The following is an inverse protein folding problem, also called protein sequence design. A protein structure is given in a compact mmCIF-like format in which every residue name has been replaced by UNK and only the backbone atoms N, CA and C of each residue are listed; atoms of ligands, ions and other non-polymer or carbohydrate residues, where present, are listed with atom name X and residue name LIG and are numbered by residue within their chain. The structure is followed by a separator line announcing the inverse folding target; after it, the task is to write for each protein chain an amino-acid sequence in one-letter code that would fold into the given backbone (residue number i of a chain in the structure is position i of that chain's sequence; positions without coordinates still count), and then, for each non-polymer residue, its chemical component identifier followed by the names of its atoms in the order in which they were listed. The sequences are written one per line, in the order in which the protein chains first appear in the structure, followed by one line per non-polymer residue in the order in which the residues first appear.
data_IF_941995681362
#
_entry.id   IF_941995681362
#
_cell.length_a   1.000
_cell.length_b   1.000
_cell.length_c   1.000
_cell.angle_alpha   90.00
_cell.angle_beta   90.00
_cell.angle_gamma   90.00
#
_symmetry.space_group_name_H-M   'P 1'
#
loop_
_entity.id
_entity.type
_entity.pdbx_description
1 polymer ?
#
# COMPACT_ATOMS: atom_id res chain seq x y z
N UNK A 1 1.90 -27.00 19.38
CA UNK A 1 1.24 -27.00 17.91
C UNK A 1 1.78 -26.20 17.29
N UNK A 2 1.85 -26.17 15.65
CA UNK A 2 2.82 -25.10 14.95
C UNK A 2 1.48 -24.22 14.67
N UNK A 3 1.72 -23.24 14.42
CA UNK A 3 0.03 -21.91 14.42
C UNK A 3 0.56 -21.89 12.71
N UNK A 4 -0.76 -21.20 12.41
CA UNK A 4 -0.51 -21.06 10.55
C UNK A 4 -2.59 -20.33 10.65
N UNK A 5 -2.00 -20.00 9.16
CA UNK A 5 -3.01 -19.36 8.55
C UNK A 5 -3.43 -20.22 7.10
N UNK A 6 -4.44 -19.87 7.14
CA UNK A 6 -5.11 -20.65 5.30
C UNK A 6 -4.96 -19.09 4.62
N UNK A 7 -4.35 -19.02 3.28
CA UNK A 7 -3.91 -17.86 2.65
C UNK A 7 -4.25 -18.16 1.20
N UNK A 8 -5.53 -18.33 0.61
CA UNK A 8 -5.69 -18.36 -1.00
C UNK A 8 -6.20 -20.21 -0.61
N UNK A 9 -6.59 -20.78 0.20
CA UNK A 9 -6.64 -22.03 0.45
C UNK A 9 -5.41 -22.83 1.10
N UNK A 10 -4.24 -22.29 0.65
CA UNK A 10 -2.93 -22.83 1.40
C UNK A 10 -2.59 -22.55 2.82
N UNK A 11 -2.00 -23.56 3.44
CA UNK A 11 -1.84 -23.93 4.74
C UNK A 11 -0.41 -23.24 4.86
N UNK A 12 0.01 -21.85 5.39
CA UNK A 12 0.82 -21.27 5.60
C UNK A 12 1.19 -21.15 7.24
N UNK A 13 2.55 -21.77 7.59
CA UNK A 13 2.92 -22.02 9.22
C UNK A 13 3.83 -20.55 9.40
N UNK A 14 3.19 -20.14 10.71
CA UNK A 14 3.58 -18.58 11.11
C UNK A 14 4.52 -19.11 12.77
N UNK A 15 5.14 -18.26 13.32
CA UNK A 15 5.78 -17.57 14.42
C UNK A 15 5.40 -16.89 14.94
N UNK A 16 6.13 -15.75 14.79
CA UNK A 16 6.47 -14.36 15.57
C UNK A 16 6.09 -13.59 14.55
N UNK A 17 5.60 -14.01 13.38
CA UNK A 17 5.31 -12.37 12.40
C UNK A 17 4.14 -12.03 13.37
N UNK A 18 4.41 -10.18 12.80
CA UNK A 18 3.83 -9.33 14.15
C UNK A 18 3.11 -8.86 13.22
N UNK A 19 2.41 -9.65 11.68
CA UNK A 19 1.01 -8.84 10.86
C UNK A 19 0.84 -10.06 9.96
N UNK A 20 0.07 -10.20 9.56
CA UNK A 20 -0.68 -10.96 8.50
C UNK A 20 -0.41 -10.70 6.98
N UNK A 21 0.62 -9.53 6.71
CA UNK A 21 1.38 -9.28 5.26
C UNK A 21 2.64 -9.77 5.64
N UNK A 22 3.24 -9.81 6.70
CA UNK A 22 4.48 -10.81 6.86
C UNK A 22 4.37 -12.32 6.71
N UNK A 23 3.14 -13.14 6.61
CA UNK A 23 3.19 -14.12 6.67
C UNK A 23 2.83 -14.69 5.26
N UNK A 24 2.18 -13.58 4.55
CA UNK A 24 1.82 -13.64 3.43
C UNK A 24 2.95 -13.47 2.45
N UNK A 25 3.82 -12.63 2.45
CA UNK A 25 5.30 -12.43 2.01
C UNK A 25 5.92 -13.89 2.10
N UNK A 26 5.78 -14.29 3.33
CA UNK A 26 6.24 -15.55 3.29
C UNK A 26 6.36 -16.98 2.37
N UNK A 27 5.17 -16.73 2.94
CA UNK A 27 4.63 -17.74 1.72
C UNK A 27 4.20 -17.28 -0.30
N UNK A 28 5.43 -16.18 -0.45
CA UNK A 28 6.12 -15.79 -1.64
C UNK A 28 4.70 -14.90 -2.35
N UNK A 29 3.64 -14.45 -1.71
CA UNK A 29 2.63 -13.59 -2.25
C UNK A 29 3.14 -12.16 -1.63
N UNK A 30 3.43 -11.13 -3.39
CA UNK A 30 3.42 -9.95 -3.49
C UNK A 30 2.21 -9.29 -3.19
N UNK A 31 1.04 -8.61 -2.23
CA UNK A 31 0.83 -7.34 -2.36
C UNK A 31 1.52 -6.16 -2.32
N UNK A 32 0.54 -5.15 -2.93
CA UNK A 32 1.36 -3.75 -3.05
C UNK A 32 1.02 -3.21 -1.74
N UNK A 33 2.13 -2.40 -1.43
CA UNK A 33 2.10 -1.55 -0.48
C UNK A 33 2.37 -0.15 -0.38
N UNK A 34 2.01 0.92 -0.06
CA UNK A 34 3.10 1.98 0.20
C UNK A 34 3.36 2.28 1.50
N UNK A 35 2.16 2.65 2.25
CA UNK A 35 2.86 3.32 3.63
C UNK A 35 3.26 1.89 4.66
N UNK A 36 3.54 0.98 4.23
CA UNK A 36 4.67 -0.03 5.47
C UNK A 36 5.78 -0.55 4.69
N UNK A 37 6.71 -0.20 5.73
CA UNK A 37 8.10 -0.98 5.57
C UNK A 37 8.22 -1.43 7.17
N UNK A 38 9.02 -2.79 6.60
CA UNK A 38 8.95 -3.17 8.24
C UNK A 38 9.53 -2.54 9.41
N UNK A 39 10.86 -2.09 8.87
CA UNK A 39 11.55 -0.99 9.73
C UNK A 39 10.49 0.29 10.70
N UNK A 40 9.82 0.36 10.10
CA UNK A 40 8.94 1.36 10.96
C UNK A 40 8.05 1.68 11.05
N UNK A 41 7.48 2.27 11.92
CA UNK A 41 5.87 2.61 12.69
C UNK A 41 4.96 2.24 11.65
N UNK A 42 3.81 1.57 11.89
CA UNK A 42 2.57 1.18 11.01
C UNK A 42 1.27 1.75 10.54
N UNK A 43 1.37 2.78 9.98
CA UNK A 43 0.49 3.64 9.94
C UNK A 43 -0.94 3.10 8.98
N UNK A 44 -0.94 2.10 8.32
CA UNK A 44 -2.23 1.33 7.64
C UNK A 44 -3.04 2.60 6.79
N UNK A 45 -2.47 3.71 6.60
CA UNK A 45 -2.64 4.28 5.54
C UNK A 45 -3.39 4.21 4.11
N UNK A 46 -2.50 3.61 3.58
CA UNK A 46 -2.95 3.65 1.95
C UNK A 46 -3.68 2.52 1.72
N UNK A 47 -3.95 1.43 2.39
CA UNK A 47 -5.11 0.68 2.23
C UNK A 47 -4.89 -0.17 1.21
N UNK A 48 -3.67 -0.44 0.31
CA UNK A 48 -3.30 -0.97 -0.42
C UNK A 48 -3.28 -2.91 -0.22
N UNK A 49 -2.79 -2.82 0.90
CA UNK A 49 -1.91 -4.37 1.46
C UNK A 49 -3.30 -4.82 1.62
N UNK A 50 -5.15 -4.68 1.65
CA UNK A 50 -6.07 -4.89 2.06
C UNK A 50 -5.90 -6.57 2.26
N UNK A 51 -6.80 -7.86 2.49
CA UNK A 51 -6.97 -8.61 2.05
C UNK A 51 -8.57 -8.92 2.68
N UNK A 52 -9.02 -10.41 2.06
CA UNK A 52 -10.66 -10.42 2.31
C UNK A 52 -10.80 -11.87 3.99
N UNK A 53 -11.54 -11.80 4.35
CA UNK A 53 -11.58 -12.74 5.36
C UNK A 53 -12.52 -13.61 5.06
N UNK A 54 -12.45 -14.73 5.78
CA UNK A 54 -13.69 -15.36 5.39
C UNK A 54 -14.79 -15.59 5.68
N UNK A 55 -15.51 -13.93 5.95
CA UNK A 55 -16.65 -13.49 6.06
C UNK A 55 -16.92 -12.44 5.20
N UNK A 56 -16.13 -12.54 4.69
CA UNK A 56 -15.94 -11.34 3.28
C UNK A 56 -15.73 -9.77 3.69
N UNK A 57 -14.87 -10.05 5.19
CA UNK A 57 -14.69 -8.51 5.60
C UNK A 57 -13.19 -8.09 4.92
N UNK A 58 -13.24 -6.60 4.73
CA UNK A 58 -11.67 -5.98 4.12
C UNK A 58 -10.87 -5.77 5.46
N UNK A 59 -9.26 -6.34 5.59
CA UNK A 59 -9.24 -6.08 6.44
C UNK A 59 -7.64 -5.63 6.35
N UNK A 60 -6.59 -4.84 6.66
CA UNK A 60 -5.08 -4.03 6.17
C UNK A 60 -4.17 -5.33 6.70
N UNK A 61 -3.81 -6.10 6.29
CA UNK A 61 -2.69 -7.07 6.52
C UNK A 61 -1.37 -6.40 7.34
N UNK A 62 -1.01 -5.53 6.81
CA UNK A 62 0.25 -4.68 7.26
C UNK A 62 0.08 -4.12 8.84
N UNK A 63 -1.45 -4.29 9.50
CA UNK A 63 -1.11 -3.17 10.85
C UNK A 63 -2.55 -4.93 11.58
N UNK A 64 -2.77 -5.59 11.19
CA UNK A 64 -3.36 -7.03 11.60
C UNK A 64 -2.66 -8.12 12.25
N UNK A 65 -2.38 -8.26 13.49
CA UNK A 65 -1.85 -9.74 13.48
C UNK A 65 -2.47 -10.81 12.94
N UNK A 66 -1.64 -11.79 12.94
CA UNK A 66 -1.62 -13.26 12.46
C UNK A 66 -2.67 -14.03 13.64
N UNK A 67 -3.79 -14.96 13.24
CA UNK A 67 -4.55 -15.56 14.10
C UNK A 67 -4.75 -16.83 13.84
N UNK A 68 -4.25 -18.20 15.12
CA UNK A 68 -4.16 -19.41 14.13
C UNK A 68 -5.13 -20.04 13.62
N UNK A 69 -5.12 -20.64 12.72
CA UNK A 69 -6.30 -21.18 11.82
C UNK A 69 -7.12 -20.05 11.00
N UNK A 70 -7.11 -18.48 11.05
CA UNK A 70 -7.13 -17.47 10.25
C UNK A 70 -7.29 -17.58 9.00
N UNK A 71 -8.09 -17.74 8.28
CA UNK A 71 -8.56 -18.20 6.82
C UNK A 71 -8.60 -16.52 5.86
N UNK A 72 -8.06 -16.11 4.39
CA UNK A 72 -7.48 -14.86 4.43
C UNK A 72 -7.70 -14.88 2.90
N UNK A 73 -7.86 -14.01 1.72
CA UNK A 73 -7.81 -14.43 0.17
C UNK A 73 -7.41 -13.37 -0.08
N UNK A 74 -5.97 -13.39 -1.07
CA UNK A 74 -5.08 -12.04 -1.30
C UNK A 74 -5.71 -11.52 -2.69
N UNK A 75 -6.37 -12.28 -2.97
CA UNK A 75 -6.81 -11.62 -4.83
C UNK A 75 -8.35 -12.21 -5.26
N UNK A 76 -9.48 -11.10 -4.64
CA UNK A 76 -10.84 -11.54 -5.21
C UNK A 76 -11.25 -10.51 -6.23
N UNK A 77 -12.50 -10.28 -6.81
CA UNK A 77 -12.67 -9.49 -7.99
C UNK A 77 -12.78 -8.13 -6.57
N UNK A 78 -13.16 -8.35 -5.56
CA UNK A 78 -13.83 -7.25 -4.76
C UNK A 78 -12.40 -6.21 -4.47
N UNK A 79 -11.22 -7.42 -3.92
CA UNK A 79 -9.86 -6.61 -3.32
C UNK A 79 -9.33 -6.07 -4.59
N UNK A 80 -9.88 -6.36 -6.38
CA UNK A 80 -9.00 -5.97 -7.10
C UNK A 80 -9.61 -4.56 -7.63
N UNK A 81 -11.20 -4.75 -7.51
CA UNK A 81 -11.76 -2.93 -7.44
C UNK A 81 -11.20 -2.34 -6.15
N UNK A 82 -11.38 -2.72 -4.51
CA UNK A 82 -10.52 -1.56 -3.91
C UNK A 82 -9.75 -0.99 -4.10
N UNK A 83 -8.41 -2.18 -4.79
CA UNK A 83 -7.08 -1.78 -4.68
C UNK A 83 -7.32 -0.68 -6.12
N UNK A 84 -8.26 -0.43 -7.05
CA UNK A 84 -8.10 -0.21 -8.14
C UNK A 84 -8.86 1.23 -7.77
N UNK A 85 -9.84 1.53 -6.51
CA UNK A 85 -10.25 2.25 -6.60
C UNK A 85 -8.94 3.38 -5.26
N UNK A 86 -8.32 2.62 -4.83
CA UNK A 86 -7.60 3.57 -4.04
C UNK A 86 -6.53 4.03 -5.07
N UNK A 87 -6.02 3.63 -5.65
CA UNK A 87 -5.20 4.14 -6.81
C UNK A 87 -5.67 5.12 -7.67
N UNK A 88 -6.41 4.88 -8.14
CA UNK A 88 -7.22 6.11 -8.70
C UNK A 88 -7.43 7.59 -7.74
N UNK A 89 -7.60 7.37 -6.63
CA UNK A 89 -7.90 8.33 -5.37
C UNK A 89 -6.51 9.06 -5.20
N UNK A 90 -5.31 7.93 -5.20
CA UNK A 90 -4.02 8.51 -5.10
C UNK A 90 -3.65 9.31 -6.25
N UNK A 91 -4.36 8.75 -7.70
CA UNK A 91 -3.79 9.78 -8.86
C UNK A 91 -4.40 10.93 -9.08
N UNK A 92 -5.95 10.71 -8.21
CA UNK A 92 -6.64 12.32 -8.30
C UNK A 92 -5.85 13.47 -7.45
N UNK A 93 -5.70 12.57 -6.35
CA UNK A 93 -4.86 13.75 -5.66
C UNK A 93 -3.00 13.97 -5.97
N UNK A 94 -3.03 13.64 -7.07
CA UNK A 94 -1.14 13.54 -7.69
C UNK A 94 -1.14 14.32 -9.15
N UNK A 95 -0.35 15.23 -8.81
CA UNK A 95 0.07 16.08 -10.27
C UNK A 95 0.12 15.66 -11.70
N UNK A 96 0.70 14.44 -11.62
CA UNK A 96 0.92 13.48 -12.66
C UNK A 96 1.71 13.44 -14.09
N UNK A 97 2.50 14.60 -13.10
CA UNK A 97 3.49 15.07 -14.60
C UNK A 97 4.90 14.15 -14.24
N UNK A 98 4.02 13.33 -14.64
CA UNK A 98 5.11 11.95 -15.65
C UNK A 98 6.60 11.93 -15.85
N UNK A 99 6.26 12.62 -17.15
CA UNK A 99 6.86 12.81 -17.91
C UNK A 99 8.54 13.52 -17.60
N UNK A 100 8.38 14.72 -16.87
CA UNK A 100 9.36 15.27 -15.91
C UNK A 100 9.94 14.82 -14.72
N UNK A 101 9.16 13.96 -14.27
CA UNK A 101 9.50 13.19 -12.90
C UNK A 101 10.78 12.30 -12.97
N UNK A 102 11.34 12.37 -12.10
CA UNK A 102 12.67 11.83 -11.75
C UNK A 102 12.57 10.40 -11.30
N UNK A 103 11.32 10.27 -11.32
CA UNK A 103 10.53 8.57 -10.66
C UNK A 103 10.23 8.08 -12.05
N UNK A 104 10.17 8.35 -13.18
CA UNK A 104 9.58 8.13 -14.27
C UNK A 104 10.10 6.60 -14.52
N UNK A 105 9.15 5.88 -14.64
CA UNK A 105 9.81 4.75 -15.02
C UNK A 105 10.06 3.39 -13.76
N UNK A 106 10.51 4.38 -12.76
CA UNK A 106 10.66 3.69 -11.48
C UNK A 106 9.44 3.92 -10.55
N UNK A 107 8.58 4.36 -10.33
CA UNK A 107 7.39 4.78 -10.00
C UNK A 107 6.47 3.86 -9.29
N UNK A 108 6.14 3.32 -7.77
CA UNK A 108 5.25 2.25 -8.01
C UNK A 108 4.32 2.59 -8.36
N UNK A 109 3.61 4.01 -8.18
CA UNK A 109 2.49 3.89 -8.31
C UNK A 109 2.59 4.26 -10.03
N UNK A 110 2.80 4.89 -10.78
CA UNK A 110 2.59 4.41 -11.96
C UNK A 110 2.67 2.97 -12.32
N UNK A 111 3.65 2.23 -11.97
CA UNK A 111 3.46 0.38 -11.76
C UNK A 111 2.51 -0.08 -11.76
N UNK A 112 1.84 0.61 -10.38
CA UNK A 112 0.63 -0.23 -10.04
C UNK A 112 -0.12 0.42 -10.91
N UNK A 113 -0.38 1.70 -11.50
CA UNK A 113 -1.25 1.81 -12.37
C UNK A 113 -1.91 1.83 -14.08
N UNK A 114 -0.78 0.75 -13.86
CA UNK A 114 -0.67 0.41 -15.44
C UNK A 114 -1.09 -0.89 -15.07
N UNK A 115 -0.82 -1.55 -13.98
CA UNK A 115 -1.03 -3.08 -13.58
C UNK A 115 -2.57 -3.00 -13.32
N UNK A 116 -3.52 -2.55 -12.75
CA UNK A 116 -4.35 -2.01 -12.43
C UNK A 116 -5.30 -1.62 -13.29
N UNK A 117 -4.90 -1.19 -14.74
CA UNK A 117 -5.76 -0.87 -16.12
C UNK A 117 -6.12 0.55 -15.69
N UNK A 118 -5.29 1.30 -15.26
CA UNK A 118 -6.48 3.14 -15.21
C UNK A 118 -5.90 4.03 -16.00
N UNK A 119 -6.41 3.84 -17.14
CA UNK A 119 -6.34 4.54 -18.23
C UNK A 119 -6.85 6.03 -18.05
N UNK A 120 -7.88 6.42 -17.13
CA UNK A 120 -7.95 8.20 -16.71
C UNK A 120 -8.50 7.93 -15.56
N UNK A 121 -8.40 9.38 -14.31
CA UNK A 121 -8.78 9.67 -13.31
C UNK A 121 -10.05 10.11 -13.42
N UNK A 122 -11.13 9.53 -12.55
CA UNK A 122 -12.45 10.00 -12.60
C UNK A 122 -12.82 11.38 -11.56
N UNK A 123 -11.78 11.30 -10.43
CA UNK A 123 -12.12 11.88 -9.29
C UNK A 123 -11.23 13.47 -9.75
N UNK A 124 -12.00 14.61 -9.93
CA UNK A 124 -11.05 15.76 -9.53
C UNK A 124 -10.29 15.89 -8.58
N UNK A 125 -9.15 16.74 -8.97
CA UNK A 125 -7.90 16.84 -7.62
C UNK A 125 -8.58 18.16 -6.89
N UNK A 126 -9.24 18.44 -5.74
CA UNK A 126 -9.50 19.40 -4.71
C UNK A 126 -8.36 19.97 -3.80
N UNK A 127 -7.31 19.63 -4.09
CA UNK A 127 -6.14 19.82 -3.30
C UNK A 127 -5.57 21.01 -3.67
N UNK A 128 -5.10 21.95 -2.87
CA UNK A 128 -4.65 23.22 -3.55
C UNK A 128 -3.30 23.20 -3.83
N UNK A 129 -3.07 23.39 -5.20
CA UNK A 129 -1.08 23.58 -5.33
C UNK A 129 -0.48 23.92 -4.69
N UNK A 130 0.79 23.31 -4.26
CA UNK A 130 1.37 23.97 -2.87
C UNK A 130 2.55 24.01 -3.46
N UNK A 131 3.93 25.15 -3.10
CA UNK A 131 4.68 25.72 -3.36
C UNK A 131 5.49 24.26 -3.35
N UNK A 132 6.91 24.40 -4.12
CA UNK A 132 8.09 23.65 -3.20
C UNK A 132 8.43 23.99 -2.33
N UNK A 133 8.88 23.06 -1.38
CA UNK A 133 9.49 23.46 -0.58
C UNK A 133 11.21 23.44 -0.47
N UNK A 134 12.20 24.20 -0.87
CA UNK A 134 13.34 24.39 -0.75
C UNK A 134 14.06 24.84 0.65
N UNK A 135 13.28 25.07 1.50
CA UNK A 135 13.72 25.74 2.93
C UNK A 135 15.20 24.85 3.39
N UNK A 136 15.53 23.74 2.82
CA UNK A 136 16.59 22.77 3.34
C UNK A 136 17.42 22.74 2.05
N UNK A 137 18.88 22.86 2.27
CA UNK A 137 19.73 22.90 1.43
C UNK A 137 20.00 21.12 1.25
N UNK A 138 19.30 20.52 1.47
CA UNK A 138 19.60 19.04 1.57
C UNK A 138 18.90 18.64 0.80
N UNK A 139 17.44 18.97 1.16
CA UNK A 139 16.41 18.00 0.37
C UNK A 139 15.31 19.28 -0.25
N UNK A 140 15.18 18.90 -1.18
CA UNK A 140 13.86 19.70 -1.97
C UNK A 140 12.32 18.36 -1.78
N UNK A 141 11.61 19.35 -1.30
CA UNK A 141 9.99 19.01 -1.02
C UNK A 141 8.97 18.93 -1.83
N UNK A 142 8.70 18.61 -3.26
CA UNK A 142 7.64 18.67 -3.70
C UNK A 142 6.14 18.24 -2.77
N UNK A 143 5.33 18.72 -2.44
CA UNK A 143 4.22 18.16 -1.78
C UNK A 143 3.44 17.77 -2.86
N UNK A 144 3.01 18.25 -4.03
CA UNK A 144 2.37 17.63 -4.84
C UNK A 144 2.33 16.20 -5.98
N UNK A 145 3.79 16.11 -5.51
CA UNK A 145 4.28 14.86 -5.61
C UNK A 145 4.03 13.47 -4.37
N UNK A 146 3.37 13.43 -3.38
CA UNK A 146 3.63 13.23 -2.50
C UNK A 146 2.37 12.18 -2.20
N UNK A 147 2.56 10.86 -1.91
CA UNK A 147 1.47 10.15 -2.27
C UNK A 147 0.67 10.28 -0.09
N UNK A 148 1.04 10.65 0.22
CA UNK A 148 1.14 10.66 1.55
C UNK A 148 0.96 9.51 2.73
N UNK A 149 2.08 8.65 2.50
CA UNK A 149 2.42 7.51 2.86
C UNK A 149 2.64 7.44 4.28
N UNK A 150 3.20 9.00 4.34
CA UNK A 150 4.40 8.49 6.17
C UNK A 150 5.31 8.29 6.16
N UNK A 151 5.98 8.03 5.36
CA UNK A 151 7.75 6.91 5.50
C UNK A 151 8.35 7.81 6.18
N UNK A 152 8.90 8.97 5.68
CA UNK A 152 9.19 9.89 6.38
C UNK A 152 9.12 10.72 7.53
N UNK A 153 8.12 10.64 7.85
CA UNK A 153 7.32 10.98 9.36
C UNK A 153 7.63 9.88 10.09
N UNK A 154 7.41 8.48 10.26
CA UNK A 154 8.33 6.94 10.70
C UNK A 154 9.48 6.90 11.19
N UNK A 155 10.30 7.89 9.86
CA UNK A 155 11.74 7.65 10.01
C UNK A 155 12.31 8.47 11.26
N UNK A 156 11.44 9.30 10.91
CA UNK A 156 11.85 10.35 12.19
C UNK A 156 11.33 10.17 13.47
N UNK A 157 10.15 9.52 13.77
CA UNK A 157 9.72 8.82 14.83
C UNK A 157 10.80 8.32 15.48
N UNK A 158 11.54 7.42 14.97
CA UNK A 158 12.34 5.96 14.84
C UNK A 158 14.28 6.53 15.60
#
# INVERSE_FOLDING_TARGET
MEKYMIIDGERVPFTDEKNILAVIRKAGIILPTFCYYSDLSIYGACRMCVVEDNRGGIVASCSTPPKNGMEIRTNTPQLYYHRKRILELLLAAHCRDCTTCEKNGKCKLQELANRFAIPSVRFENTNPIRPIDTSSKAIVRNPNKCVLCKRCIAACEK
#
